data_IF_720972571888
#
_entry.id   IF_720972571888
#
_cell.length_a   1.000
_cell.length_b   1.000
_cell.length_c   1.000
_cell.angle_alpha   90.00
_cell.angle_beta   90.00
_cell.angle_gamma   90.00
#
_symmetry.space_group_name_H-M   'P 1'
#
loop_
_entity.id
_entity.type
_entity.pdbx_description
1 polymer ?
#
# COMPACT_ATOMS: atom_id res chain seq x y z
N UNK A 1 0.55 3.94 -7.59
CA UNK A 1 0.09 3.21 -8.56
C UNK A 1 -0.87 3.94 -9.33
N UNK A 2 -1.12 3.11 -10.83
CA UNK A 2 -1.64 4.17 -11.63
C UNK A 2 -3.52 3.72 -11.48
N UNK A 3 -3.93 2.37 -10.41
CA UNK A 3 -5.17 2.53 -10.05
C UNK A 3 -5.27 3.67 -9.18
N UNK A 4 -4.34 4.25 -7.99
CA UNK A 4 -4.46 5.37 -6.91
C UNK A 4 -4.33 6.84 -8.29
N UNK A 5 -3.88 7.15 -8.85
CA UNK A 5 -4.03 8.01 -10.22
C UNK A 5 -5.39 8.63 -10.23
N UNK A 6 -5.81 7.39 -11.14
CA UNK A 6 -7.14 7.53 -11.90
C UNK A 6 -8.32 7.82 -10.26
N UNK A 7 -7.78 7.55 -8.98
CA UNK A 7 -8.76 7.50 -8.48
C UNK A 7 -8.88 9.09 -7.73
N UNK A 8 -7.48 9.45 -7.80
CA UNK A 8 -7.41 10.93 -7.08
C UNK A 8 -8.29 11.88 -8.61
N UNK A 9 -7.68 11.65 -9.94
CA UNK A 9 -8.11 12.44 -10.67
C UNK A 9 -9.78 12.51 -10.83
N UNK A 10 -10.19 10.90 -10.13
CA UNK A 10 -11.61 11.34 -9.96
C UNK A 10 -12.15 12.03 -8.70
N UNK A 11 -11.60 12.16 -7.86
CA UNK A 11 -12.04 13.56 -6.51
C UNK A 11 -11.87 14.81 -7.38
N UNK A 12 -10.63 14.82 -7.67
CA UNK A 12 -10.52 16.37 -8.11
C UNK A 12 -11.23 16.86 -9.32
N UNK A 13 -12.46 15.97 -10.08
CA UNK A 13 -13.48 16.88 -10.79
C UNK A 13 -14.76 16.98 -9.55
N UNK A 14 -14.65 16.50 -8.53
CA UNK A 14 -15.56 16.64 -7.34
C UNK A 14 -17.16 16.22 -8.04
N UNK A 15 -17.54 15.25 -8.78
CA UNK A 15 -18.59 15.28 -9.44
C UNK A 15 -18.53 13.43 -8.56
N UNK A 16 -19.77 12.87 -8.65
CA UNK A 16 -20.51 11.53 -8.60
C UNK A 16 -21.04 10.99 -10.33
N UNK A 17 -20.30 11.15 -10.90
CA UNK A 17 -20.87 10.73 -12.30
C UNK A 17 -19.74 9.78 -12.50
N UNK A 18 -19.77 8.48 -12.49
CA UNK A 18 -19.06 6.82 -12.90
C UNK A 18 -19.17 6.88 -13.59
N UNK A 19 -20.48 7.03 -14.54
CA UNK A 19 -21.16 6.38 -16.40
C UNK A 19 -19.74 7.15 -17.10
N UNK A 20 -18.91 7.82 -16.98
CA UNK A 20 -17.84 8.82 -18.22
C UNK A 20 -16.55 8.75 -17.80
N UNK A 21 -16.34 7.69 -16.64
CA UNK A 21 -15.26 7.24 -15.67
C UNK A 21 -15.32 5.90 -15.89
N UNK A 22 -14.93 5.14 -16.84
CA UNK A 22 -14.69 3.57 -16.67
C UNK A 22 -14.11 2.97 -16.13
N UNK A 23 -12.95 3.44 -15.39
CA UNK A 23 -12.09 3.06 -14.33
C UNK A 23 -12.67 3.22 -12.98
N UNK A 24 -13.29 4.09 -12.98
CA UNK A 24 -13.92 4.13 -11.57
C UNK A 24 -15.33 3.41 -11.36
N UNK A 25 -15.99 2.92 -11.93
CA UNK A 25 -16.99 2.28 -12.56
C UNK A 25 -16.43 0.86 -12.41
N UNK A 26 -15.51 0.25 -12.85
CA UNK A 26 -14.75 -0.77 -13.05
C UNK A 26 -14.26 -1.41 -11.41
N UNK A 27 -13.82 -0.29 -11.05
CA UNK A 27 -13.10 0.09 -9.69
C UNK A 27 -14.42 -0.54 -8.61
N UNK A 28 -15.03 0.62 -8.55
CA UNK A 28 -16.74 0.41 -7.78
C UNK A 28 -17.40 -1.28 -7.98
N UNK A 29 -17.54 -1.67 -9.32
CA UNK A 29 -18.06 -2.59 -9.64
C UNK A 29 -17.75 -4.15 -8.71
N UNK A 30 -16.42 -4.11 -8.99
CA UNK A 30 -15.40 -4.84 -8.50
C UNK A 30 -14.70 -4.75 -6.97
N UNK A 31 -15.48 -4.00 -6.25
CA UNK A 31 -14.54 -3.48 -5.00
C UNK A 31 -14.95 -4.30 -4.07
N UNK A 32 -15.83 -5.22 -4.07
CA UNK A 32 -15.72 -6.71 -2.89
C UNK A 32 -14.97 -7.51 -2.90
N UNK A 33 -13.44 -7.44 -4.30
CA UNK A 33 -12.75 -8.26 -4.28
C UNK A 33 -11.86 -7.98 -4.22
N UNK A 34 -11.24 -6.93 -3.62
CA UNK A 34 -10.27 -6.12 -2.93
C UNK A 34 -9.83 -6.90 -1.79
N UNK A 35 -8.49 -6.70 -1.67
CA UNK A 35 -7.96 -7.07 0.13
C UNK A 35 -8.49 -6.01 1.20
N UNK A 36 -8.64 -4.85 0.82
CA UNK A 36 -9.09 -3.64 1.90
C UNK A 36 -10.51 -3.53 2.18
N UNK A 37 -11.63 -4.08 1.07
CA UNK A 37 -12.30 -4.14 1.61
C UNK A 37 -13.11 -4.05 2.74
N UNK A 38 -13.07 -4.79 3.18
CA UNK A 38 -13.25 -4.92 4.70
C UNK A 38 -13.33 -3.89 5.59
N UNK A 39 -11.71 -3.44 5.35
CA UNK A 39 -11.43 -2.07 6.26
C UNK A 39 -11.89 -0.68 6.13
N UNK A 40 -12.27 -0.51 4.87
CA UNK A 40 -12.73 0.48 4.18
C UNK A 40 -14.05 0.86 4.12
N UNK A 41 -14.67 -0.31 4.28
CA UNK A 41 -16.40 -0.45 4.92
C UNK A 41 -15.88 -0.44 6.34
N UNK A 42 -15.35 -0.69 7.22
CA UNK A 42 -15.55 -0.59 8.73
C UNK A 42 -15.11 0.97 8.73
N UNK A 43 -13.99 1.41 7.66
CA UNK A 43 -13.87 2.51 7.85
C UNK A 43 -15.26 3.71 7.72
N UNK A 44 -15.94 3.50 6.78
CA UNK A 44 -17.37 4.06 6.05
C UNK A 44 -18.30 4.24 7.34
N UNK A 45 -18.20 2.78 8.29
CA UNK A 45 -19.41 2.49 9.27
C UNK A 45 -18.82 3.32 10.58
N UNK A 46 -18.02 3.72 10.47
CA UNK A 46 -17.62 4.57 11.50
C UNK A 46 -17.87 5.77 11.67
N UNK A 47 -18.32 6.31 10.38
CA UNK A 47 -18.61 7.59 9.78
C UNK A 47 -20.69 7.69 9.95
N UNK A 48 -20.83 6.51 9.78
CA UNK A 48 -22.50 6.06 10.01
C UNK A 48 -23.10 5.74 8.64
N UNK A 49 -22.14 5.23 7.74
CA UNK A 49 -22.05 4.77 6.06
C UNK A 49 -21.91 3.32 6.28
N UNK A 50 -21.83 3.12 4.94
CA UNK A 50 -21.44 1.64 4.80
C UNK A 50 -20.97 1.76 2.62
N UNK A 51 -20.30 0.86 2.48
CA UNK A 51 -19.56 0.80 0.91
C UNK A 51 -20.82 0.36 -0.16
N UNK A 52 -22.19 -0.59 0.59
CA UNK A 52 -23.50 -0.72 -0.09
C UNK A 52 -24.51 0.64 0.14
N UNK A 53 -24.25 1.32 1.05
CA UNK A 53 -25.10 2.59 1.25
C UNK A 53 -24.55 3.58 0.28
N UNK A 54 -23.43 4.08 0.54
CA UNK A 54 -22.86 4.42 -0.36
C UNK A 54 -23.12 4.46 -2.18
N UNK A 55 -22.83 3.32 -2.34
CA UNK A 55 -23.40 2.60 -3.97
C UNK A 55 -24.72 3.25 -4.60
N UNK A 56 -25.66 2.55 -3.48
CA UNK A 56 -26.74 2.71 -3.62
C UNK A 56 -27.71 4.33 -3.41
N UNK A 57 -27.08 5.38 -2.72
CA UNK A 57 -26.82 6.47 -2.68
C UNK A 57 -26.19 7.15 -3.84
N UNK A 58 -25.08 6.88 -4.70
CA UNK A 58 -24.55 6.93 -5.63
C UNK A 58 -23.51 8.15 -4.53
N UNK A 59 -22.92 7.99 -3.74
CA UNK A 59 -21.76 8.52 -3.16
C UNK A 59 -20.52 8.03 -3.58
N UNK A 60 -20.02 7.75 -4.38
CA UNK A 60 -18.92 7.05 -5.35
C UNK A 60 -16.87 8.08 -4.36
N UNK A 61 -17.50 9.71 -4.78
CA UNK A 61 -16.51 10.19 -3.85
C UNK A 61 -16.14 10.04 -2.65
N UNK A 62 -17.32 9.35 -1.83
CA UNK A 62 -17.12 9.33 0.12
C UNK A 62 -16.16 8.01 -0.34
N UNK A 63 -16.84 6.88 -1.37
CA UNK A 63 -15.97 5.27 -1.11
C UNK A 63 -14.33 5.72 -1.11
N UNK A 64 -14.41 6.76 -2.48
CA UNK A 64 -12.55 6.60 -2.82
C UNK A 64 -12.03 7.63 -1.74
N UNK A 65 -12.80 9.01 -1.02
CA UNK A 65 -11.97 9.34 -0.15
C UNK A 65 -11.85 8.57 0.81
N UNK A 66 -12.35 7.96 1.45
CA UNK A 66 -12.16 6.74 2.78
C UNK A 66 -11.49 6.23 2.37
N UNK A 67 -10.85 5.45 1.04
CA UNK A 67 -9.69 4.61 0.66
C UNK A 67 -8.41 5.50 0.65
N UNK A 68 -8.14 6.45 0.05
CA UNK A 68 -6.96 7.22 -0.08
C UNK A 68 -6.72 8.66 0.61
N UNK A 69 -7.63 9.14 1.30
CA UNK A 69 -7.06 10.19 2.39
C UNK A 69 -6.49 9.81 3.63
N UNK A 70 -5.96 10.53 4.05
CA UNK A 70 -5.17 10.90 5.37
C UNK A 70 -5.67 10.36 6.54
N UNK A 71 -6.57 10.71 6.68
CA UNK A 71 -7.84 10.74 7.57
C UNK A 71 -8.64 9.26 7.54
N UNK A 72 -8.54 8.79 7.00
CA UNK A 72 -8.97 7.70 6.57
C UNK A 72 -7.84 6.11 6.39
N UNK A 73 -8.14 5.14 5.54
CA UNK A 73 -7.31 4.52 5.13
C UNK A 73 -6.19 4.84 4.68
N UNK A 74 -5.25 5.74 4.46
CA UNK A 74 -4.17 6.54 3.50
C UNK A 74 -3.81 5.95 2.77
N UNK A 75 -4.48 5.20 1.69
CA UNK A 75 -3.75 4.07 0.72
C UNK A 75 -3.35 5.41 -0.14
N UNK A 76 -3.88 6.95 -0.69
CA UNK A 76 -3.02 7.79 -0.97
C UNK A 76 -1.63 8.07 -1.22
N UNK A 77 -1.17 8.12 0.35
CA UNK A 77 0.37 8.07 0.70
C UNK A 77 0.98 7.49 1.54
N UNK A 78 0.24 5.94 1.60
CA UNK A 78 1.17 4.82 2.43
C UNK A 78 2.13 4.28 1.19
N UNK A 79 3.27 3.80 1.49
CA UNK A 79 4.00 3.03 1.28
C UNK A 79 3.61 1.24 0.55
N UNK A 80 3.65 0.89 -0.84
CA UNK A 80 2.93 -0.32 -1.27
C UNK A 80 3.44 -1.46 -0.17
N UNK A 81 4.06 -1.51 0.86
CA UNK A 81 4.38 -2.23 1.85
C UNK A 81 3.65 -2.79 3.34
N UNK A 82 2.56 -1.18 3.55
CA UNK A 82 1.84 -1.10 4.12
C UNK A 82 0.19 -1.18 3.88
N UNK A 83 0.16 -1.47 2.40
CA UNK A 83 -1.23 -1.62 1.97
C UNK A 83 -1.85 -3.15 2.04
N UNK A 84 -2.53 -3.45 1.99
CA UNK A 84 -3.66 -4.95 1.84
C UNK A 84 -3.24 -5.21 0.49
N UNK A 85 -2.85 -6.01 -0.09
CA UNK A 85 -3.28 -6.36 -1.20
C UNK A 85 -3.77 -7.79 -1.12
N UNK A 86 -3.03 -8.77 -1.10
CA UNK A 86 -3.45 -10.44 -0.54
C UNK A 86 -4.76 -10.77 -0.04
N UNK A 87 -5.73 -11.31 -0.74
CA UNK A 87 -6.73 -11.41 -0.04
C UNK A 87 -6.92 -12.90 0.28
N UNK A 88 -6.80 -13.67 1.32
CA UNK A 88 -7.09 -14.68 1.88
C UNK A 88 -8.23 -15.02 2.07
N UNK A 89 -8.85 -16.78 2.05
CA UNK A 89 -10.42 -16.39 2.92
C UNK A 89 -10.82 -16.25 4.32
N UNK A 90 -10.08 -16.18 5.11
CA UNK A 90 -9.99 -15.22 5.88
C UNK A 90 -9.51 -14.71 6.58
N UNK A 91 -8.68 -13.77 6.18
CA UNK A 91 -8.00 -12.81 6.17
C UNK A 91 -7.42 -12.02 5.18
N UNK A 92 -6.96 -10.76 5.06
CA UNK A 92 -6.70 -10.29 4.44
C UNK A 92 -4.63 -9.38 4.75
N UNK A 93 -3.56 -9.55 3.92
CA UNK A 93 -2.50 -9.09 4.57
C UNK A 93 -1.69 -8.29 3.89
N UNK A 94 -1.04 -7.80 4.08
CA UNK A 94 -0.03 -6.49 3.92
C UNK A 94 0.93 -7.22 3.15
N UNK A 95 2.21 -6.94 2.25
CA UNK A 95 3.70 -7.31 1.94
C UNK A 95 4.14 -7.39 3.25
N UNK A 96 3.99 -6.93 4.46
CA UNK A 96 5.00 -6.77 5.61
C UNK A 96 4.91 -7.99 6.15
N UNK A 97 3.48 -8.43 6.48
CA UNK A 97 3.12 -9.39 6.72
C UNK A 97 3.12 -11.03 5.89
N UNK A 98 3.19 -10.68 4.15
CA UNK A 98 3.78 -11.72 3.60
C UNK A 98 5.45 -12.14 4.01
N UNK A 99 5.85 -11.17 4.26
CA UNK A 99 7.53 -11.05 4.36
C UNK A 99 7.62 -12.12 5.91
N UNK A 100 6.57 -11.95 6.91
CA UNK A 100 7.06 -12.33 7.75
C UNK A 100 7.25 -14.44 7.72
N UNK A 101 5.92 -14.31 6.86
CA UNK A 101 5.20 -15.84 6.35
C UNK A 101 6.20 -16.20 5.53
N UNK A 102 6.72 -15.18 4.69
CA UNK A 102 7.91 -16.04 3.63
C UNK A 102 9.04 -16.15 4.57
N UNK A 103 9.63 -15.19 5.59
CA UNK A 103 10.89 -15.70 6.76
C UNK A 103 10.61 -17.12 7.31
N UNK A 104 9.55 -17.71 7.91
CA UNK A 104 9.44 -19.00 8.60
C UNK A 104 9.50 -19.80 7.42
N UNK A 105 9.08 -19.81 5.63
CA UNK A 105 8.99 -20.89 5.02
C UNK A 105 10.37 -20.80 4.83
N UNK A 106 11.32 -19.94 4.49
CA UNK A 106 12.73 -20.04 3.91
C UNK A 106 14.01 -19.87 4.73
N UNK A 107 13.52 -19.00 6.17
CA UNK A 107 14.81 -18.33 6.58
C UNK A 107 14.86 -18.65 8.09
N UNK A 108 14.63 -19.79 8.81
CA UNK A 108 14.09 -20.51 10.42
C UNK A 108 15.64 -20.52 10.09
N UNK A 109 16.49 -20.12 11.21
CA UNK A 109 18.02 -20.52 11.54
C UNK A 109 17.70 -21.16 13.00
N UNK A 110 18.92 -21.22 13.30
CA UNK A 110 19.57 -21.76 14.89
C UNK A 110 18.38 -21.43 15.96
N UNK A 111 18.05 -21.97 17.03
CA UNK A 111 17.21 -21.49 18.14
C UNK A 111 15.64 -20.93 17.55
N UNK A 112 15.27 -21.34 16.48
CA UNK A 112 13.87 -21.07 15.90
C UNK A 112 13.93 -19.55 15.64
N UNK A 113 15.06 -18.94 14.85
CA UNK A 113 14.78 -17.06 14.78
C UNK A 113 15.10 -17.16 13.56
N UNK A 114 14.17 -16.64 13.05
CA UNK A 114 13.75 -15.59 11.53
C UNK A 114 14.65 -14.28 11.70
N UNK A 115 15.14 -13.97 11.07
CA UNK A 115 15.84 -12.62 10.47
C UNK A 115 15.19 -12.07 9.27
N UNK A 116 14.24 -11.12 9.75
CA UNK A 116 14.01 -10.39 8.75
C UNK A 116 14.49 -8.41 8.56
N UNK A 117 15.25 -8.19 7.17
CA UNK A 117 15.49 -6.63 7.17
C UNK A 117 14.56 -6.03 6.52
N UNK A 118 14.81 -5.01 6.68
CA UNK A 118 13.40 -3.98 5.89
C UNK A 118 14.15 -2.73 5.20
N UNK A 119 14.52 -2.36 4.12
CA UNK A 119 14.82 -1.19 3.37
C UNK A 119 13.69 -0.05 3.44
N UNK A 120 13.70 0.67 3.85
CA UNK A 120 12.53 1.83 3.98
C UNK A 120 12.94 3.30 4.04
N UNK A 121 11.57 4.39 3.17
CA UNK A 121 12.33 5.60 3.17
C UNK A 121 12.36 6.47 4.09
N UNK A 122 13.15 7.01 4.92
CA UNK A 122 13.27 7.76 6.20
C UNK A 122 11.53 8.16 6.55
N UNK A 123 10.67 8.96 5.58
CA UNK A 123 9.47 9.21 5.76
C UNK A 123 8.60 8.28 6.42
N UNK A 124 8.57 7.24 6.13
CA UNK A 124 7.61 5.62 6.38
C UNK A 124 8.34 4.83 7.82
N UNK A 125 9.73 5.31 7.84
CA UNK A 125 10.31 4.31 8.95
C UNK A 125 9.17 4.16 10.11
N UNK A 126 8.54 4.88 10.89
CA UNK A 126 7.95 5.10 11.65
C UNK A 126 6.37 3.80 11.61
N UNK A 127 6.11 4.34 10.46
CA UNK A 127 4.87 3.19 9.91
C UNK A 127 5.14 2.02 9.90
N UNK A 128 6.51 1.86 9.35
CA UNK A 128 6.80 0.33 9.51
C UNK A 128 7.03 -0.48 10.60
N UNK A 129 7.58 0.22 11.89
CA UNK A 129 7.91 0.35 12.87
C UNK A 129 6.74 -0.12 13.88
N UNK A 130 5.39 0.61 13.47
CA UNK A 130 4.50 0.27 14.09
C UNK A 130 3.47 -0.70 13.76
N UNK A 131 3.80 -0.80 12.13
CA UNK A 131 3.18 -2.58 11.93
C UNK A 131 3.63 -3.69 11.93
N UNK A 132 5.03 -3.67 12.20
CA UNK A 132 5.79 -4.90 12.76
C UNK A 132 5.78 -4.98 14.14
N UNK A 133 5.98 -3.96 14.79
CA UNK A 133 5.51 -3.89 16.48
C UNK A 133 4.05 -4.60 16.53
N UNK A 134 3.07 -4.24 15.84
CA UNK A 134 1.23 -4.74 15.74
C UNK A 134 1.70 -6.36 14.99
N UNK A 135 2.35 -6.42 14.33
CA UNK A 135 2.55 -7.92 13.68
C UNK A 135 3.15 -8.82 13.79
N UNK A 136 4.16 -8.59 14.60
CA UNK A 136 5.44 -9.50 14.77
C UNK A 136 4.74 -10.66 16.40
N UNK A 137 4.14 -10.10 17.60
CA UNK A 137 3.93 -11.24 18.61
C UNK A 137 2.37 -12.00 18.10
N UNK A 138 1.65 -11.91 17.18
CA UNK A 138 1.04 -12.51 16.46
C UNK A 138 1.59 -13.40 15.65
N UNK A 139 2.60 -12.77 14.77
CA UNK A 139 3.34 -14.20 14.18
C UNK A 139 4.31 -15.04 14.59
N UNK A 140 5.01 -14.63 15.92
CA UNK A 140 5.95 -16.01 16.62
C UNK A 140 4.86 -16.46 17.39
N UNK A 141 3.37 -16.09 17.68
CA UNK A 141 2.65 -16.53 18.70
C UNK A 141 2.27 -18.15 17.28
N UNK A 142 1.66 -17.93 16.18
CA UNK A 142 1.12 -18.30 15.25
C UNK A 142 2.22 -19.37 14.61
N UNK A 143 3.53 -19.51 14.51
CA UNK A 143 4.28 -20.22 14.30
C UNK A 143 5.38 -20.29 15.40
N UNK A 144 5.49 -20.23 16.29
CA UNK A 144 6.62 -20.69 17.46
C UNK A 144 7.94 -20.38 16.83
N UNK A 145 8.00 -18.80 16.44
CA UNK A 145 9.56 -18.89 16.44
C UNK A 145 9.94 -17.54 16.77
N UNK A 146 11.23 -16.75 16.71
CA UNK A 146 11.42 -15.44 17.39
C UNK A 146 11.85 -14.80 15.57
N UNK A 147 11.15 -13.36 15.67
CA UNK A 147 11.77 -13.09 14.85
C UNK A 147 12.39 -11.73 15.04
N UNK A 148 13.59 -11.42 14.39
CA UNK A 148 14.81 -10.49 14.99
C UNK A 148 14.66 -9.34 13.59
N UNK A 149 14.00 -8.59 13.58
CA UNK A 149 13.84 -7.39 12.74
C UNK A 149 14.48 -6.31 12.75
N UNK A 150 15.06 -5.70 11.53
CA UNK A 150 16.18 -4.59 11.51
C UNK A 150 15.52 -3.70 10.69
N UNK A 151 16.05 -2.46 10.49
CA UNK A 151 15.96 -1.41 9.19
C UNK A 151 16.69 -0.66 9.00
N UNK A 152 16.62 -0.56 7.36
CA UNK A 152 17.80 0.90 7.02
C UNK A 152 17.05 1.66 6.53
N UNK A 153 18.01 2.68 5.98
CA UNK A 153 16.98 3.47 5.33
C UNK A 153 17.88 3.72 3.79
N UNK A 154 17.06 3.95 2.81
CA UNK A 154 17.14 3.96 1.78
C UNK A 154 18.38 5.71 1.43
N UNK A 155 19.45 5.25 0.78
CA UNK A 155 20.31 6.19 0.99
C UNK A 155 20.06 6.86 -0.68
N UNK A 156 20.14 8.02 -0.46
CA UNK A 156 20.11 9.29 -1.84
C UNK A 156 21.32 8.76 -2.86
N UNK A 157 22.15 8.79 -1.94
CA UNK A 157 23.27 7.55 -3.34
C UNK A 157 23.26 6.03 -3.90
N UNK A 158 21.89 5.89 -3.20
CA UNK A 158 21.59 4.71 -3.93
C UNK A 158 20.37 4.44 -5.52
N UNK A 159 20.02 6.37 -5.77
CA UNK A 159 19.56 6.33 -6.49
C UNK A 159 19.99 6.20 -7.74
N UNK A 160 19.04 6.03 -8.52
CA UNK A 160 19.09 5.08 -10.09
C UNK A 160 19.09 6.65 -11.18
N UNK A 161 19.60 6.77 -12.12
CA UNK A 161 19.66 7.67 -13.30
C UNK A 161 18.05 7.34 -14.07
N UNK A 162 17.08 7.96 -14.48
CA UNK A 162 16.69 8.21 -15.48
C UNK A 162 16.96 8.21 -16.90
N UNK A 163 16.46 6.94 -17.58
CA UNK A 163 17.41 7.38 -19.19
C UNK A 163 15.93 6.78 -20.15
N UNK A 164 16.31 7.06 -21.53
CA UNK A 164 14.78 7.27 -22.16
C UNK A 164 15.42 6.18 -23.12
N UNK A 165 14.47 5.60 -23.99
CA UNK A 165 15.01 4.48 -24.90
C UNK A 165 16.38 4.37 -25.89
N UNK A 166 17.26 5.20 -25.74
CA UNK A 166 18.33 5.45 -26.05
C UNK A 166 19.26 5.45 -25.34
N UNK A 167 18.95 4.84 -24.04
CA UNK A 167 20.01 5.20 -22.86
C UNK A 167 20.86 6.42 -22.47
N UNK A 168 19.97 7.79 -22.96
CA UNK A 168 20.22 8.98 -22.58
C UNK A 168 19.59 9.52 -21.60
N UNK A 169 20.61 10.06 -20.17
CA UNK A 169 20.04 10.72 -19.11
C UNK A 169 18.40 11.58 -19.29
N UNK A 170 17.54 11.16 -18.84
CA UNK A 170 16.60 11.49 -18.71
C UNK A 170 16.88 13.33 -17.87
N UNK A 171 16.31 14.51 -18.21
CA UNK A 171 16.39 15.89 -18.38
C UNK A 171 14.98 16.06 -18.33
N UNK A 172 14.90 16.20 -16.69
CA UNK A 172 13.16 17.23 -16.40
C UNK A 172 13.02 19.16 -16.88
N UNK A 173 12.38 19.57 -16.60
CA UNK A 173 12.07 20.53 -17.32
C UNK A 173 12.81 21.73 -16.95
N UNK A 174 12.75 21.48 -15.67
CA UNK A 174 13.89 22.59 -15.23
C UNK A 174 15.43 22.53 -15.54
N UNK A 175 15.71 21.35 -16.36
CA UNK A 175 17.14 20.89 -16.78
C UNK A 175 17.85 19.81 -15.77
N UNK A 176 17.24 19.51 -14.62
CA UNK A 176 17.97 18.65 -13.66
C UNK A 176 17.28 17.29 -14.22
N UNK A 177 19.05 16.52 -14.08
CA UNK A 177 18.89 14.74 -13.95
C UNK A 177 17.40 14.18 -13.42
N UNK A 178 16.79 13.55 -14.14
CA UNK A 178 15.82 12.66 -13.09
C UNK A 178 16.48 11.80 -12.49
N UNK A 179 16.26 11.84 -11.09
CA UNK A 179 16.75 9.89 -10.04
C UNK A 179 15.11 9.51 -9.70
N UNK A 180 15.75 8.21 -9.52
CA UNK A 180 14.82 7.34 -8.91
C UNK A 180 15.44 6.82 -7.57
N UNK A 181 14.47 6.60 -6.51
CA UNK A 181 15.21 6.12 -5.78
C UNK A 181 15.19 4.60 -6.11
N UNK A 182 16.36 3.65 -5.13
CA UNK A 182 16.40 2.52 -5.89
C UNK A 182 15.08 1.34 -5.06
N UNK A 183 15.08 0.35 -6.05
CA UNK A 183 13.78 -0.11 -5.29
C UNK A 183 12.59 0.13 -6.58
N UNK A 184 12.08 1.39 -6.78
CA UNK A 184 11.15 1.62 -7.60
C UNK A 184 11.11 1.05 -9.09
N UNK A 185 10.54 -0.03 -9.15
CA UNK A 185 11.11 -0.79 -10.96
C UNK A 185 10.52 0.42 -11.91
N UNK A 186 10.71 0.63 -12.90
CA UNK A 186 11.33 1.41 -13.80
C UNK A 186 9.68 1.23 -14.10
#
# INVERSE_FOLDING_TARGET
SRMFKNLFSFLEKNDNDIENDSFTKTFISNISSFAFYEDLDNSLVKEGSSISKAIENKEYTLIVKHLLDDAYLSYGSLPKGLLKFHKYENESRTPVEEHFVEGVQYGVGKNNTVRLHFTVSPEHQKKFEEKVAEVQPKMESTFGVKFEISFSQQKIATNTIAVDLENQPFIEDNGELLFRPAGHGA
#
